data_IF_321039883261
#
_entry.id   IF_321039883261
#
_cell.length_a   1.000
_cell.length_b   1.000
_cell.length_c   1.000
_cell.angle_alpha   90.00
_cell.angle_beta   90.00
_cell.angle_gamma   90.00
#
_symmetry.space_group_name_H-M   'P 1'
#
loop_
_entity.id
_entity.type
_entity.pdbx_description
1 polymer ?
#
# COMPACT_ATOMS: atom_id res chain seq x y z
N UNK A 1 23.45 11.20 -0.53
CA UNK A 1 23.34 11.52 0.40
C UNK A 1 22.07 10.80 1.34
N UNK A 2 22.30 9.90 2.02
CA UNK A 2 21.63 9.62 2.63
C UNK A 2 20.73 9.92 3.43
N UNK A 3 19.15 10.18 3.56
CA UNK A 3 18.62 11.11 3.75
C UNK A 3 17.67 10.52 5.22
N UNK A 4 18.17 11.32 6.48
CA UNK A 4 17.37 10.01 7.72
C UNK A 4 15.98 10.68 8.20
N UNK A 5 14.90 10.04 7.10
CA UNK A 5 13.77 10.49 7.44
C UNK A 5 13.12 10.17 9.09
N UNK A 6 14.06 9.63 9.95
CA UNK A 6 13.53 9.36 11.27
C UNK A 6 13.58 10.27 12.09
N UNK A 7 14.57 11.60 11.99
CA UNK A 7 15.06 12.73 12.33
C UNK A 7 13.74 13.80 12.22
N UNK A 8 12.80 14.31 12.87
CA UNK A 8 11.57 15.06 12.84
C UNK A 8 12.31 16.83 12.45
N UNK A 9 13.46 16.87 12.89
CA UNK A 9 14.31 18.21 12.21
C UNK A 9 14.68 18.25 10.96
N UNK A 10 15.14 17.06 10.53
CA UNK A 10 15.65 16.69 8.93
C UNK A 10 14.64 16.74 7.86
N UNK A 11 13.44 15.79 8.28
CA UNK A 11 12.00 16.15 7.86
C UNK A 11 11.44 17.45 7.78
N UNK A 12 11.42 18.01 8.39
CA UNK A 12 11.27 19.55 8.77
C UNK A 12 12.18 20.52 7.39
N UNK A 13 13.20 20.48 6.90
CA UNK A 13 14.02 20.64 6.66
C UNK A 13 14.01 20.48 5.03
N UNK A 14 13.23 19.31 4.59
CA UNK A 14 12.38 19.13 3.13
C UNK A 14 12.18 19.82 2.31
N UNK A 15 12.76 20.19 1.08
CA UNK A 15 12.15 21.20 0.47
C UNK A 15 10.29 20.32 -0.44
N UNK A 16 9.44 20.98 -0.55
CA UNK A 16 8.30 20.21 -1.37
C UNK A 16 8.81 19.52 -2.95
N UNK A 17 9.26 18.75 -3.07
CA UNK A 17 9.38 17.73 -4.29
C UNK A 17 8.25 16.89 -4.82
N UNK A 18 7.94 16.73 -6.41
CA UNK A 18 7.22 16.08 -6.85
C UNK A 18 7.92 14.45 -6.56
N UNK A 19 9.06 14.03 -6.42
CA UNK A 19 9.46 12.96 -6.02
C UNK A 19 9.59 12.71 -4.36
N UNK A 20 8.90 11.80 -4.08
CA UNK A 20 9.37 11.35 -2.63
C UNK A 20 11.35 11.44 -2.07
N UNK A 21 11.61 11.86 -0.97
CA UNK A 21 12.59 11.51 -0.07
C UNK A 21 12.57 10.03 0.09
N UNK A 22 13.65 9.30 -0.38
CA UNK A 22 13.54 7.81 -0.26
C UNK A 22 14.62 7.62 0.63
N UNK A 23 14.31 6.56 1.85
CA UNK A 23 14.95 5.94 2.92
C UNK A 23 14.99 4.51 2.68
N UNK A 24 16.23 3.63 2.74
CA UNK A 24 16.25 2.61 2.44
C UNK A 24 16.29 1.92 4.07
N UNK A 25 15.63 0.97 3.95
CA UNK A 25 15.24 0.08 5.34
C UNK A 25 16.00 -1.31 5.48
N UNK A 26 15.37 -1.90 3.78
CA UNK A 26 16.09 -3.00 3.36
C UNK A 26 16.91 -3.19 2.15
N UNK A 27 17.64 -4.49 1.89
CA UNK A 27 17.57 -4.61 0.79
C UNK A 27 16.20 -4.58 -0.07
N UNK A 28 15.99 -3.85 -1.55
CA UNK A 28 14.69 -4.06 -2.13
C UNK A 28 13.54 -3.28 -1.45
N UNK A 29 13.82 -2.63 -0.33
CA UNK A 29 12.67 -2.31 0.34
C UNK A 29 12.82 -1.07 1.06
N UNK A 30 12.18 0.15 0.31
CA UNK A 30 12.34 1.57 0.61
C UNK A 30 10.87 2.19 1.18
N UNK A 31 11.46 3.41 1.98
CA UNK A 31 10.18 4.41 2.97
C UNK A 31 10.94 5.98 2.36
N UNK A 32 9.31 6.16 1.66
CA UNK A 32 9.37 7.73 0.70
C UNK A 32 8.38 8.24 1.75
N UNK A 33 9.13 9.33 1.70
CA UNK A 33 8.17 10.47 2.35
C UNK A 33 8.35 11.78 1.62
N UNK A 34 7.18 12.26 1.43
CA UNK A 34 6.67 13.57 0.47
C UNK A 34 6.53 14.89 1.37
N UNK A 35 7.18 15.62 1.78
CA UNK A 35 6.73 16.80 2.24
C UNK A 35 5.44 17.27 1.26
N UNK A 36 4.64 18.11 2.21
CA UNK A 36 3.44 18.50 1.24
C UNK A 36 3.42 20.25 1.51
N UNK A 37 3.23 20.73 0.54
CA UNK A 37 3.33 22.16 1.07
C UNK A 37 1.90 23.29 1.76
N UNK A 38 0.95 22.36 2.24
CA UNK A 38 -0.06 22.79 2.50
C UNK A 38 -0.03 22.28 4.10
N UNK A 39 -1.07 22.92 5.35
CA UNK A 39 -0.86 22.55 6.57
C UNK A 39 -1.15 20.89 6.91
N UNK A 40 -1.00 20.01 6.13
CA UNK A 40 -1.48 18.97 5.92
C UNK A 40 0.17 18.08 6.38
N UNK A 41 0.49 17.70 6.97
CA UNK A 41 1.90 17.19 7.49
C UNK A 41 2.29 16.25 6.27
N UNK A 42 3.62 16.02 5.59
CA UNK A 42 3.34 15.48 4.33
C UNK A 42 3.36 13.51 4.19
N UNK A 43 2.76 13.29 2.70
CA UNK A 43 2.70 11.57 2.39
C UNK A 43 3.41 10.50 2.89
N UNK A 44 3.67 9.44 3.30
CA UNK A 44 4.62 8.88 3.31
C UNK A 44 4.57 7.71 2.20
N UNK A 45 4.89 7.18 1.71
CA UNK A 45 5.06 5.96 0.91
C UNK A 45 6.21 4.86 1.11
N UNK A 46 5.60 3.36 0.60
CA UNK A 46 6.33 2.22 0.89
C UNK A 46 7.08 2.01 -0.59
N UNK A 47 7.81 1.55 -0.99
CA UNK A 47 8.17 1.10 -1.77
C UNK A 47 9.29 0.05 -1.93
N UNK A 48 8.34 -1.09 -2.55
CA UNK A 48 9.29 -2.78 -2.18
C UNK A 48 9.62 -3.04 -3.76
N UNK A 49 10.68 -4.20 -3.93
CA UNK A 49 10.82 -4.77 -5.42
C UNK A 49 10.36 -5.78 -5.18
N UNK A 50 9.56 -6.42 -5.49
CA UNK A 50 9.00 -8.40 -5.31
C UNK A 50 10.28 -8.86 -6.45
N UNK A 51 10.77 -10.01 -5.56
CA UNK A 51 12.06 -10.52 -6.20
C UNK A 51 11.19 -11.40 -7.34
N UNK A 52 10.05 -12.14 -7.31
CA UNK A 52 8.76 -13.43 -7.98
C UNK A 52 8.83 -11.89 -9.41
N UNK A 53 8.57 -10.78 -8.84
CA UNK A 53 8.11 -10.16 -10.92
C UNK A 53 9.59 -9.58 -11.08
N UNK A 54 10.16 -9.30 -10.38
CA UNK A 54 11.27 -8.08 -10.68
C UNK A 54 10.85 -6.72 -10.52
N UNK A 55 9.36 -6.83 -10.04
CA UNK A 55 8.61 -5.21 -10.67
C UNK A 55 8.78 -4.42 -9.19
N UNK A 56 8.47 -3.42 -9.33
CA UNK A 56 8.30 -2.10 -7.89
C UNK A 56 6.71 -2.13 -7.76
N UNK A 57 6.51 -2.54 -6.57
CA UNK A 57 5.55 -1.97 -5.94
C UNK A 57 5.35 -0.73 -4.84
N UNK A 58 4.41 -0.19 -5.21
CA UNK A 58 4.42 0.95 -4.29
C UNK A 58 3.28 1.74 -3.86
N UNK A 59 3.28 1.70 -2.52
CA UNK A 59 1.65 1.96 -1.38
C UNK A 59 2.03 3.34 -0.56
N UNK A 60 0.84 3.92 -0.75
CA UNK A 60 0.53 5.33 -0.16
C UNK A 60 0.25 4.75 1.38
N UNK A 61 1.29 5.23 2.74
CA UNK A 61 0.87 4.44 3.51
C UNK A 61 -0.20 5.80 4.22
N UNK A 62 -0.27 7.25 3.80
CA UNK A 62 -0.73 8.18 4.30
C UNK A 62 0.06 9.46 5.24
N UNK A 63 -0.60 10.54 5.84
CA UNK A 63 -0.24 11.27 6.19
C UNK A 63 0.34 11.07 8.03
N UNK A 64 -0.60 10.31 8.96
CA UNK A 64 -0.59 9.97 9.99
C UNK A 64 -0.50 11.14 10.93
N UNK A 65 -1.68 12.29 10.03
CA UNK A 65 -1.46 13.34 11.09
C UNK A 65 -2.13 13.43 12.43
N UNK A 66 -2.84 12.50 12.63
CA UNK A 66 -3.14 12.24 14.17
C UNK A 66 -1.98 12.02 15.21
N UNK A 67 -1.09 11.26 15.03
CA UNK A 67 -0.04 10.56 15.68
C UNK A 67 1.21 12.17 15.99
N UNK A 68 1.54 12.07 16.78
CA UNK A 68 2.76 12.89 17.27
C UNK A 68 3.97 12.31 15.94
N UNK A 69 4.88 13.71 15.70
CA UNK A 69 5.87 14.21 14.62
C UNK A 69 7.20 12.95 14.93
N UNK A 70 7.35 12.18 15.98
CA UNK A 70 8.01 11.34 16.47
C UNK A 70 7.63 10.11 16.09
N UNK A 71 6.44 9.62 16.42
CA UNK A 71 5.47 8.79 16.16
C UNK A 71 5.24 8.04 14.64
N UNK A 72 5.20 8.96 13.75
CA UNK A 72 4.53 8.44 12.81
C UNK A 72 5.80 8.22 11.75
N UNK A 73 7.01 8.04 11.60
CA UNK A 73 8.43 7.47 11.42
C UNK A 73 7.78 6.02 11.52
N UNK A 74 7.83 5.77 13.19
CA UNK A 74 7.44 4.59 13.43
C UNK A 74 6.18 3.78 12.91
N UNK A 75 5.64 4.28 13.17
CA UNK A 75 4.05 4.05 12.34
C UNK A 75 4.52 3.54 10.92
N UNK A 76 4.91 4.63 9.91
CA UNK A 76 4.84 4.54 8.73
C UNK A 76 6.33 2.91 8.84
N UNK A 77 6.74 3.11 9.25
CA UNK A 77 8.00 2.06 8.85
C UNK A 77 7.14 0.86 9.03
N UNK A 78 6.31 0.31 10.69
CA UNK A 78 5.47 -0.74 10.70
C UNK A 78 4.57 -1.45 9.77
N UNK A 79 4.17 -0.18 9.27
CA UNK A 79 3.28 -0.35 7.94
C UNK A 79 4.22 -0.74 6.63
N UNK A 80 5.37 0.01 6.88
CA UNK A 80 5.98 -0.20 5.70
C UNK A 80 6.65 -1.84 5.36
N UNK A 81 6.65 -2.31 6.93
CA UNK A 81 7.15 -3.36 6.99
C UNK A 81 6.22 -4.74 7.14
N UNK A 82 5.06 -4.04 7.43
CA UNK A 82 3.82 -5.17 7.12
C UNK A 82 3.68 -5.32 5.74
N UNK A 83 3.88 -4.00 4.56
CA UNK A 83 3.63 -4.15 3.14
C UNK A 83 4.58 -4.84 2.35
N UNK A 84 6.03 -5.15 3.51
CA UNK A 84 7.27 -5.59 3.18
C UNK A 84 6.39 -7.31 2.83
N UNK A 85 6.62 -7.71 4.20
CA UNK A 85 6.40 -8.77 4.82
C UNK A 85 4.88 -9.37 3.28
N UNK A 86 4.51 -8.98 3.16
CA UNK A 86 2.80 -9.51 2.18
C UNK A 86 3.74 -9.34 0.54
N UNK A 87 4.68 -8.49 0.32
CA UNK A 87 5.04 -9.00 -1.01
C UNK A 87 5.89 -10.07 -1.12
N UNK A 88 6.92 -10.34 0.03
CA UNK A 88 7.66 -11.55 0.32
C UNK A 88 6.99 -12.79 0.16
N UNK A 89 5.81 -12.55 0.98
CA UNK A 89 4.76 -14.05 1.13
C UNK A 89 4.09 -14.19 -0.07
N UNK A 90 4.27 -13.32 -1.31
CA UNK A 90 3.39 -13.44 -2.43
C UNK A 90 1.78 -12.92 -2.62
N UNK A 91 1.71 -12.76 -1.48
CA UNK A 91 0.19 -11.85 -1.15
C UNK A 91 0.36 -10.77 -2.46
N UNK A 92 0.30 -11.08 -3.59
CA UNK A 92 0.04 -9.63 -4.26
C UNK A 92 -1.03 -9.09 -3.95
N UNK A 93 -1.06 -7.81 -3.51
CA UNK A 93 -1.66 -7.07 -2.77
C UNK A 93 -2.86 -6.70 -3.89
N UNK A 94 -3.79 -7.86 -4.37
CA UNK A 94 -4.96 -7.46 -4.98
C UNK A 94 -5.93 -7.68 -4.13
N UNK A 95 -5.46 -6.49 -3.61
CA UNK A 95 -7.09 -5.25 -2.67
C UNK A 95 -7.77 -5.62 -3.92
N UNK A 96 -9.31 -6.61 -3.28
CA UNK A 96 -10.15 -7.11 -3.71
C UNK A 96 -10.88 -6.01 -5.21
N UNK A 97 -10.31 -6.45 -6.00
CA UNK A 97 -9.99 -5.69 -7.20
C UNK A 97 -10.82 -5.76 -8.32
N UNK A 98 -11.99 -7.26 -8.15
CA UNK A 98 -13.72 -7.36 -8.61
C UNK A 98 -14.17 -7.90 -8.05
N UNK A 99 -15.42 -7.45 -8.62
CA UNK A 99 -16.30 -8.33 -8.19
C UNK A 99 -16.82 -9.52 -8.19
N UNK A 100 -15.12 -10.23 -9.12
CA UNK A 100 -15.23 -11.82 -8.52
C UNK A 100 -14.77 -11.95 -7.47
N UNK A 101 -13.27 -11.36 -7.15
CA UNK A 101 -12.65 -11.34 -5.79
C UNK A 101 -13.74 -11.10 -4.87
N UNK A 102 -14.68 -10.41 -4.79
CA UNK A 102 -15.56 -10.10 -3.29
C UNK A 102 -16.63 -11.22 -3.42
N UNK A 103 -16.74 -11.70 -4.72
CA UNK A 103 -17.49 -13.23 -4.79
C UNK A 103 -17.28 -14.12 -4.09
N UNK A 104 -15.78 -14.47 -4.48
CA UNK A 104 -15.07 -15.88 -4.30
C UNK A 104 -14.94 -15.51 -2.71
N UNK A 105 -14.27 -14.55 -1.88
CA UNK A 105 -14.55 -14.23 -0.41
C UNK A 105 -15.59 -14.79 0.48
N UNK A 106 -16.95 -14.36 -0.29
CA UNK A 106 -17.82 -14.23 0.01
C UNK A 106 -18.65 -15.69 0.31
N UNK A 107 -18.21 -16.40 -0.56
CA UNK A 107 -18.65 -17.79 -1.17
C UNK A 107 -17.73 -18.72 -0.69
N UNK A 108 -16.64 -18.32 0.51
CA UNK A 108 -15.73 -19.53 0.57
C UNK A 108 -16.44 -19.95 1.96
N UNK A 109 -17.38 -19.06 2.62
CA UNK A 109 -17.51 -20.09 3.92
C UNK A 109 -19.39 -20.32 3.36
N UNK A 110 -19.45 -20.19 2.54
CA UNK A 110 -20.58 -20.72 1.73
C UNK A 110 -20.67 -21.32 0.24
N UNK A 111 -20.98 -22.36 0.42
CA UNK A 111 -21.07 -23.44 -0.87
C UNK A 111 -22.28 -22.92 -1.85
N UNK A 112 -23.37 -23.05 -1.06
CA UNK A 112 -24.46 -22.63 -1.85
C UNK A 112 -24.47 -21.11 -3.10
N UNK A 113 -23.24 -20.34 -1.98
CA UNK A 113 -23.50 -18.61 -2.98
C UNK A 113 -22.26 -19.24 -4.19
N UNK A 114 -21.55 -20.10 -3.86
CA UNK A 114 -20.22 -20.23 -4.68
C UNK A 114 -21.13 -20.69 -6.19
N UNK A 115 -22.08 -21.60 -6.41
CA UNK A 115 -22.48 -22.21 -7.10
C UNK A 115 -23.47 -21.30 -7.59
N UNK A 116 -24.11 -20.49 -7.43
CA UNK A 116 -24.80 -19.17 -7.80
C UNK A 116 -24.37 -18.41 -8.50
N UNK A 117 -22.61 -17.88 -7.68
CA UNK A 117 -22.11 -16.81 -8.60
C UNK A 117 -21.35 -17.67 -9.39
N UNK A 118 -21.23 -18.74 -9.75
CA UNK A 118 -20.62 -19.65 -11.08
C UNK A 118 -21.72 -19.39 -12.30
N UNK A 119 -22.84 -19.19 -12.03
CA UNK A 119 -23.82 -19.20 -13.22
C UNK A 119 -23.91 -18.06 -13.35
N UNK A 120 -23.89 -17.00 -12.26
CA UNK A 120 -24.79 -15.94 -12.51
C UNK A 120 -23.60 -14.83 -12.67
N UNK A 121 -22.56 -14.51 -11.89
CA UNK A 121 -21.77 -13.29 -11.82
C UNK A 121 -20.28 -14.31 -12.67
N UNK A 122 -19.59 -15.04 -12.39
CA UNK A 122 -18.14 -15.39 -13.15
C UNK A 122 -18.56 -15.30 -14.50
N UNK A 123 -19.49 -15.99 -14.95
CA UNK A 123 -19.89 -15.98 -16.27
C UNK A 123 -20.03 -14.53 -17.00
N UNK A 124 -20.44 -13.75 -16.53
CA UNK A 124 -20.49 -12.45 -16.55
C UNK A 124 -19.39 -11.46 -16.61
N UNK A 125 -19.23 -10.02 -17.64
CA UNK A 125 -18.28 -9.29 -17.55
C UNK A 125 -18.53 -8.27 -16.23
N UNK A 126 -19.69 -8.80 -15.63
CA UNK A 126 -19.67 -7.86 -14.02
C UNK A 126 -18.76 -8.41 -13.36
N UNK A 127 -18.06 -9.89 -13.43
CA UNK A 127 -17.08 -10.37 -13.32
C UNK A 127 -15.40 -9.62 -12.62
N UNK A 128 -15.47 -8.66 -13.85
CA UNK A 128 -13.72 -7.49 -14.53
C UNK A 128 -14.24 -6.65 -13.69
N UNK A 129 -15.19 -6.30 -13.37
CA UNK A 129 -15.20 -4.98 -13.12
C UNK A 129 -15.00 -4.60 -11.32
N UNK A 130 -14.02 -3.00 -11.59
CA UNK A 130 -13.62 -3.08 -10.21
C UNK A 130 -14.89 -2.70 -8.80
N UNK A 131 -14.81 -3.22 -7.56
CA UNK A 131 -15.48 -2.85 -6.73
C UNK A 131 -15.96 -1.30 -6.49
N UNK A 132 -14.75 -0.39 -6.65
CA UNK A 132 -14.64 0.84 -7.38
C UNK A 132 -15.50 1.78 -8.57
N UNK A 133 -15.66 0.94 -9.11
CA UNK A 133 -16.31 1.09 -10.21
C UNK A 133 -18.25 1.06 -10.13
N UNK A 134 -18.88 0.11 -8.97
CA UNK A 134 -19.96 0.05 -8.86
C UNK A 134 -20.33 1.17 -7.99
#
# INVERSE_FOLDING_TARGET
MTIDLSKVGQRSQLTHRREPYWQRLRKGCFIGFRPSNSKLEGGWIARATCEVTRKYKHKKLGDYGLLAKHERFDAARKDAELFFQLIENGDEIRGILTVKDACHQYASDKIEAQKRFERTVYQSAIANIPITKL
#
